data_IF_916967365903
#
_entry.id   IF_916967365903
#
_cell.length_a   1.000
_cell.length_b   1.000
_cell.length_c   1.000
_cell.angle_alpha   90.00
_cell.angle_beta   90.00
_cell.angle_gamma   90.00
#
_symmetry.space_group_name_H-M   'P 1'
#
loop_
_entity.id
_entity.type
_entity.pdbx_description
1 polymer ?
#
# COMPACT_ATOMS: atom_id res chain seq x y z
N UNK A 1 -5.77 19.30 -14.06
CA UNK A 1 -4.14 18.58 -13.18
C UNK A 1 -4.17 19.36 -12.09
N UNK A 2 -4.06 20.47 -11.09
CA UNK A 2 -4.46 21.07 -10.00
C UNK A 2 -6.20 20.45 -9.61
N UNK A 3 -6.80 20.72 -9.50
CA UNK A 3 -8.10 20.46 -8.76
C UNK A 3 -8.21 18.41 -9.07
N UNK A 4 -7.40 17.83 -9.31
CA UNK A 4 -7.24 16.28 -9.08
C UNK A 4 -6.41 16.18 -8.14
N UNK A 5 -5.03 17.08 -7.74
CA UNK A 5 -4.21 16.78 -6.91
C UNK A 5 -4.69 16.72 -5.65
N UNK A 6 -5.64 18.01 -5.03
CA UNK A 6 -6.20 18.20 -3.95
C UNK A 6 -7.13 16.86 -3.24
N UNK A 7 -7.49 15.90 -3.91
CA UNK A 7 -8.78 14.83 -3.34
C UNK A 7 -8.03 13.89 -2.65
N UNK A 8 -8.91 13.29 -1.45
CA UNK A 8 -8.12 12.16 -0.60
C UNK A 8 -8.72 11.20 -0.90
N UNK A 9 -9.77 10.82 -2.39
CA UNK A 9 -9.65 9.63 -2.88
C UNK A 9 -9.47 9.92 -4.42
N UNK A 10 -8.82 9.63 -4.53
CA UNK A 10 -8.65 9.60 -6.23
C UNK A 10 -9.42 8.48 -7.07
N UNK A 11 -9.90 8.94 -7.81
CA UNK A 11 -11.14 7.40 -8.25
C UNK A 11 -11.04 7.70 -10.19
N UNK A 12 -10.82 6.70 -10.87
CA UNK A 12 -10.12 6.73 -12.42
C UNK A 12 -11.46 7.91 -13.14
N UNK A 13 -12.50 8.55 -12.63
CA UNK A 13 -13.34 9.52 -13.12
C UNK A 13 -12.55 10.54 -13.21
N UNK A 14 -11.67 10.80 -11.53
CA UNK A 14 -11.48 12.06 -11.91
C UNK A 14 -9.77 12.36 -12.66
N UNK A 15 -9.27 11.34 -13.65
CA UNK A 15 -8.21 11.22 -14.69
C UNK A 15 -9.13 12.58 -15.74
N UNK A 16 -7.88 12.99 -16.29
CA UNK A 16 -8.71 13.72 -17.94
C UNK A 16 -8.60 12.85 -18.67
N UNK A 17 -9.43 13.05 -19.73
CA UNK A 17 -9.83 11.98 -20.87
C UNK A 17 -8.64 10.89 -21.44
N UNK A 18 -7.46 11.88 -21.54
CA UNK A 18 -6.32 11.35 -22.28
C UNK A 18 -5.62 10.14 -21.24
N UNK A 19 -5.79 10.08 -19.79
CA UNK A 19 -5.52 9.41 -18.55
C UNK A 19 -6.70 8.19 -18.71
N UNK A 20 -7.96 8.24 -18.58
CA UNK A 20 -8.88 7.75 -18.59
C UNK A 20 -8.64 6.44 -19.63
N UNK A 21 -8.45 7.10 -20.86
CA UNK A 21 -8.25 5.89 -22.09
C UNK A 21 -7.13 5.12 -21.91
N UNK A 22 -6.11 5.50 -21.60
CA UNK A 22 -5.05 4.26 -20.88
C UNK A 22 -5.55 3.32 -19.75
N UNK A 23 -6.05 2.92 -19.98
CA UNK A 23 -6.47 1.71 -18.86
C UNK A 23 -4.99 1.49 -17.84
N UNK A 24 -4.45 0.93 -18.30
CA UNK A 24 -3.21 0.37 -17.74
C UNK A 24 -2.73 1.24 -16.56
N UNK A 25 -2.37 2.66 -17.09
CA UNK A 25 -1.53 3.91 -16.29
C UNK A 25 -3.12 4.11 -15.37
N UNK A 26 -4.04 4.58 -16.28
CA UNK A 26 -5.28 5.04 -15.12
C UNK A 26 -4.91 4.18 -13.60
N UNK A 27 -4.93 3.17 -13.70
CA UNK A 27 -4.89 2.33 -12.57
C UNK A 27 -3.27 2.80 -11.55
N UNK A 28 -2.23 2.39 -12.32
CA UNK A 28 -1.31 3.10 -11.72
C UNK A 28 -1.15 4.35 -11.11
N UNK A 29 -1.86 5.55 -11.64
CA UNK A 29 -2.04 6.79 -11.45
C UNK A 29 -2.68 7.12 -10.20
N UNK A 30 -3.67 5.97 -10.01
CA UNK A 30 -4.93 5.84 -8.51
C UNK A 30 -4.22 5.02 -7.33
N UNK A 31 -3.19 4.09 -7.85
CA UNK A 31 -2.08 3.34 -6.70
C UNK A 31 -1.48 4.27 -6.24
N UNK A 32 -0.79 4.88 -6.95
CA UNK A 32 0.64 5.37 -6.58
C UNK A 32 0.07 6.86 -5.80
N UNK A 33 -1.07 7.33 -5.93
CA UNK A 33 -1.90 8.17 -4.50
C UNK A 33 -2.07 7.29 -3.64
N UNK A 34 -2.16 6.01 -3.31
CA UNK A 34 -2.37 5.68 -1.98
C UNK A 34 -1.67 6.27 -0.92
N UNK A 35 -2.29 6.36 0.24
CA UNK A 35 -1.55 7.06 1.24
C UNK A 35 -0.50 6.09 1.79
N UNK A 36 0.45 6.33 1.38
CA UNK A 36 1.98 5.50 2.34
C UNK A 36 2.48 5.81 3.47
N UNK A 37 2.49 4.73 4.32
CA UNK A 37 2.86 4.23 5.63
C UNK A 37 4.47 4.27 6.34
N UNK A 38 4.98 5.04 6.19
CA UNK A 38 7.11 4.52 6.09
C UNK A 38 6.47 4.59 7.31
N UNK A 39 7.66 3.79 8.14
CA UNK A 39 7.95 3.48 9.36
C UNK A 39 9.18 3.16 9.33
N UNK A 40 10.48 3.78 10.58
CA UNK A 40 11.13 3.29 11.02
C UNK A 40 11.15 1.86 12.03
N UNK A 41 11.22 0.73 12.05
CA UNK A 41 11.47 -0.40 13.01
C UNK A 41 12.58 0.41 13.77
N UNK A 42 12.63 -0.53 14.80
CA UNK A 42 13.97 -0.52 15.53
C UNK A 42 14.51 -1.96 15.03
N UNK A 43 16.11 -2.72 16.08
CA UNK A 43 16.33 -3.09 15.00
C UNK A 43 16.11 -5.13 16.29
N UNK A 44 14.94 -5.26 17.32
CA UNK A 44 14.58 -6.48 17.59
C UNK A 44 13.33 -6.26 17.10
N UNK A 45 12.63 -5.53 16.92
CA UNK A 45 11.19 -5.37 16.23
C UNK A 45 11.37 -5.88 14.71
N UNK A 46 12.26 -5.16 14.03
CA UNK A 46 12.47 -5.84 12.38
C UNK A 46 12.69 -6.90 12.53
N UNK A 47 13.53 -7.85 12.91
CA UNK A 47 14.08 -8.94 13.68
C UNK A 47 12.83 -9.80 13.54
N UNK A 48 11.97 -9.76 14.71
CA UNK A 48 10.88 -10.47 15.39
C UNK A 48 10.19 -10.34 13.93
N UNK A 49 9.65 -9.02 13.28
CA UNK A 49 8.61 -8.99 12.36
C UNK A 49 8.90 -10.05 11.03
N UNK A 50 10.42 -9.91 10.64
CA UNK A 50 11.07 -10.78 9.61
C UNK A 50 11.02 -12.44 9.78
N UNK A 51 11.40 -12.57 10.99
CA UNK A 51 11.19 -13.99 11.11
C UNK A 51 9.65 -14.38 11.37
N UNK A 52 8.73 -13.53 11.73
CA UNK A 52 7.52 -13.99 11.60
C UNK A 52 6.80 -14.38 10.68
N UNK A 53 7.39 -12.83 9.20
CA UNK A 53 7.05 -13.38 7.72
C UNK A 53 7.64 -14.44 7.16
N UNK A 54 9.22 -14.61 7.76
CA UNK A 54 9.27 -16.38 7.06
C UNK A 54 9.21 -17.29 7.45
N UNK A 55 8.23 -17.03 8.49
CA UNK A 55 7.48 -18.64 9.44
C UNK A 55 6.64 -18.84 8.44
N UNK A 56 5.44 -17.53 8.27
CA UNK A 56 4.24 -17.94 7.62
C UNK A 56 4.22 -18.27 6.23
N UNK A 57 5.13 -17.11 5.39
CA UNK A 57 5.33 -17.45 3.73
C UNK A 57 6.56 -17.71 3.26
N UNK A 58 7.33 -18.34 3.80
CA UNK A 58 8.34 -19.14 3.74
C UNK A 58 10.00 -18.39 3.23
N UNK A 59 9.35 -17.28 3.01
CA UNK A 59 10.48 -15.93 2.22
C UNK A 59 10.45 -14.90 2.99
N UNK A 60 11.68 -14.06 2.74
CA UNK A 60 11.24 -12.23 2.92
C UNK A 60 11.27 -11.85 1.98
N UNK A 61 10.03 -11.54 0.95
CA UNK A 61 9.89 -11.06 -0.01
C UNK A 61 9.38 -9.91 0.01
N UNK A 62 9.66 -8.85 -0.53
CA UNK A 62 8.70 -7.61 -0.78
C UNK A 62 7.36 -7.33 -0.52
N UNK A 63 7.30 -8.45 -1.48
CA UNK A 63 5.00 -8.77 -1.48
C UNK A 63 4.30 -9.21 -0.25
N UNK A 64 5.75 -10.37 0.67
CA UNK A 64 5.26 -10.86 1.70
C UNK A 64 5.28 -10.01 2.81
N UNK A 65 6.58 -9.40 3.16
CA UNK A 65 6.39 -7.96 4.03
C UNK A 65 5.24 -7.31 3.61
N UNK A 66 4.68 -6.96 2.89
CA UNK A 66 3.79 -5.54 2.08
C UNK A 66 2.56 -6.84 2.93
N UNK A 67 2.40 -8.08 2.78
CA UNK A 67 0.89 -8.82 2.81
C UNK A 67 0.95 -8.83 4.67
N UNK A 68 2.37 -9.00 4.97
CA UNK A 68 2.20 -9.42 6.33
C UNK A 68 1.69 -7.90 7.37
N UNK A 69 2.16 -6.98 6.56
CA UNK A 69 2.09 -5.06 7.40
C UNK A 69 0.72 -5.00 7.07
N UNK A 70 -0.41 -5.32 5.79
CA UNK A 70 -1.38 -4.97 5.70
C UNK A 70 -2.61 -5.67 6.99
N UNK A 71 -1.95 -6.99 6.61
CA UNK A 71 -2.95 -8.02 7.76
C UNK A 71 -2.76 -7.57 9.24
N UNK A 72 -1.53 -7.16 9.54
CA UNK A 72 -1.71 -6.60 10.96
C UNK A 72 -2.24 -5.53 11.45
N UNK A 73 -2.34 -4.41 10.21
CA UNK A 73 -2.71 -3.10 10.05
C UNK A 73 -4.34 -3.98 10.23
N UNK A 74 -5.23 -4.38 9.22
CA UNK A 74 -6.57 -4.83 9.37
C UNK A 74 -7.24 -5.36 10.32
N UNK A 75 -5.95 -6.06 11.14
CA UNK A 75 -6.59 -6.99 12.45
C UNK A 75 -6.68 -6.01 13.44
N UNK A 76 -5.71 -4.96 13.11
CA UNK A 76 -5.99 -4.17 14.20
C UNK A 76 -7.34 -2.96 14.06
N UNK A 77 -7.00 -2.65 12.91
CA UNK A 77 -8.37 -1.97 12.53
C UNK A 77 -9.84 -2.76 12.44
N UNK A 78 -10.15 -3.80 12.87
CA UNK A 78 -10.92 -4.58 13.07
C UNK A 78 -11.30 -5.09 14.39
N UNK A 79 -10.08 -4.66 15.43
CA UNK A 79 -10.37 -5.56 16.83
C UNK A 79 -10.25 -4.19 17.61
N UNK A 80 -10.98 -3.02 16.88
CA UNK A 80 -11.49 -1.87 17.52
C UNK A 80 -13.22 -2.18 18.02
#
# INVERSE_FOLDING_TARGET
MAEWLAKPKATKEDLTPYFRNLKTLADTLVEDRLPRIILTLNQELSQKFFQAVKKRYGNITSSNVEKAAMEAIKKWTESI
#
